data_IF_450580601168
#
_entry.id   IF_450580601168
#
_cell.length_a   1.000
_cell.length_b   1.000
_cell.length_c   1.000
_cell.angle_alpha   90.00
_cell.angle_beta   90.00
_cell.angle_gamma   90.00
#
_symmetry.space_group_name_H-M   'P 1'
#
loop_
_entity.id
_entity.type
_entity.pdbx_description
1 polymer ?
#
# COMPACT_ATOMS: atom_id res chain seq x y z
N UNK A 1 -13.83 -43.33 53.85
CA UNK A 1 -13.50 -41.84 53.11
C UNK A 1 -13.47 -41.73 51.20
N UNK A 2 -14.68 -41.80 50.89
CA UNK A 2 -14.36 -41.15 49.39
C UNK A 2 -14.30 -39.81 48.72
N UNK A 3 -13.14 -39.35 48.27
CA UNK A 3 -13.79 -38.38 47.39
C UNK A 3 -14.24 -38.17 46.44
N UNK A 4 -14.78 -37.21 46.32
CA UNK A 4 -15.53 -36.84 45.25
C UNK A 4 -14.90 -35.45 43.95
N UNK A 5 -14.59 -36.12 42.76
CA UNK A 5 -13.74 -35.00 42.16
C UNK A 5 -14.93 -34.69 41.09
N UNK A 6 -15.23 -33.23 41.21
CA UNK A 6 -16.04 -32.71 40.11
C UNK A 6 -14.87 -31.53 39.69
N UNK A 7 -15.09 -32.08 38.69
CA UNK A 7 -14.26 -31.37 37.25
C UNK A 7 -15.96 -30.29 36.49
N UNK A 8 -15.36 -29.11 36.58
CA UNK A 8 -16.44 -28.22 36.13
C UNK A 8 -16.00 -28.15 34.19
N UNK A 9 -17.10 -28.71 33.77
CA UNK A 9 -17.57 -28.44 31.98
C UNK A 9 -17.10 -26.87 31.80
N UNK A 10 -16.20 -26.62 31.29
CA UNK A 10 -15.85 -25.46 30.63
C UNK A 10 -16.56 -25.43 29.05
N UNK A 11 -18.32 -24.64 29.30
CA UNK A 11 -18.91 -24.25 27.88
C UNK A 11 -17.45 -23.64 27.51
N UNK A 12 -17.21 -23.70 26.45
CA UNK A 12 -16.44 -23.76 25.17
C UNK A 12 -18.02 -22.77 24.52
N UNK A 13 -18.12 -21.70 24.71
CA UNK A 13 -19.15 -20.39 24.08
C UNK A 13 -18.72 -20.82 22.64
N UNK A 14 -19.18 -21.33 21.52
CA UNK A 14 -19.32 -21.16 19.82
C UNK A 14 -19.28 -20.02 19.75
N UNK A 15 -17.83 -19.36 19.58
CA UNK A 15 -18.11 -18.09 18.79
C UNK A 15 -18.15 -18.19 17.35
N UNK A 16 -19.39 -17.62 17.12
CA UNK A 16 -19.64 -17.93 15.64
C UNK A 16 -18.47 -17.38 14.56
N UNK A 17 -17.99 -18.11 14.13
CA UNK A 17 -17.30 -17.64 13.03
C UNK A 17 -18.07 -17.17 11.84
N UNK A 18 -18.64 -15.98 11.62
CA UNK A 18 -19.54 -15.55 10.86
C UNK A 18 -18.74 -15.98 9.30
N UNK A 19 -19.13 -17.02 8.71
CA UNK A 19 -18.73 -16.62 7.50
C UNK A 19 -18.44 -15.53 6.80
N UNK A 20 -17.35 -15.17 6.00
CA UNK A 20 -17.72 -13.82 5.38
C UNK A 20 -18.60 -14.32 4.64
N UNK A 21 -19.56 -13.91 4.40
CA UNK A 21 -20.66 -14.10 3.01
C UNK A 21 -20.10 -13.41 1.74
N UNK A 22 -20.77 -13.90 0.68
CA UNK A 22 -20.58 -13.93 -0.50
C UNK A 22 -21.14 -12.38 -0.91
N UNK A 23 -20.66 -11.57 0.29
CA UNK A 23 -20.95 -9.98 -0.34
C UNK A 23 -20.31 -9.19 -1.05
N UNK A 24 -20.75 -9.05 -2.62
CA UNK A 24 -20.24 -7.37 -3.51
C UNK A 24 -20.69 -6.66 -3.12
N UNK A 25 -19.21 -5.99 -2.55
CA UNK A 25 -19.40 -4.65 -2.11
C UNK A 25 -19.53 -3.24 -3.61
N UNK A 26 -20.31 -2.31 -2.97
CA UNK A 26 -20.48 -0.88 -4.28
C UNK A 26 -19.10 -0.33 -4.23
N UNK A 27 -18.82 -0.59 -5.45
CA UNK A 27 -17.50 0.50 -6.11
C UNK A 27 -17.82 1.58 -6.86
N UNK A 28 -18.66 2.83 -6.34
CA UNK A 28 -19.33 4.08 -6.45
C UNK A 28 -18.33 5.50 -5.95
N UNK A 29 -18.49 6.35 -6.55
CA UNK A 29 -17.78 7.40 -5.82
C UNK A 29 -18.49 8.13 -4.75
N UNK A 30 -20.07 7.58 -4.47
CA UNK A 30 -20.48 7.60 -3.41
C UNK A 30 -20.98 7.15 -2.11
N UNK A 31 -19.93 5.73 -2.25
CA UNK A 31 -19.30 5.22 -0.98
C UNK A 31 -18.39 5.98 -0.06
N UNK A 32 -17.77 6.68 -0.48
CA UNK A 32 -16.86 7.23 -0.34
C UNK A 32 -16.73 8.82 -0.24
N UNK A 33 -16.76 9.25 0.96
CA UNK A 33 -16.58 10.47 1.94
C UNK A 33 -15.07 10.94 1.91
N UNK A 34 -14.86 12.45 1.62
CA UNK A 34 -13.52 12.99 1.49
C UNK A 34 -12.98 12.87 3.48
N UNK A 35 -11.60 11.74 2.89
CA UNK A 35 -10.93 11.99 4.49
C UNK A 35 -10.74 13.16 4.94
N UNK A 36 -11.02 13.62 6.77
CA UNK A 36 -9.72 14.75 6.56
C UNK A 36 -8.45 14.40 7.36
N UNK A 37 -7.80 14.72 6.82
CA UNK A 37 -6.19 14.09 7.19
C UNK A 37 -5.31 15.54 7.20
N UNK A 38 -4.61 15.61 8.08
CA UNK A 38 -4.40 16.68 8.43
C UNK A 38 -3.00 16.72 7.77
N UNK A 39 -2.98 17.68 7.08
CA UNK A 39 -1.62 18.11 6.21
C UNK A 39 -1.76 17.56 4.72
N UNK A 40 -3.24 17.37 4.17
CA UNK A 40 -3.31 16.99 3.08
C UNK A 40 -4.58 17.45 2.22
N UNK A 41 -4.82 18.37 1.25
CA UNK A 41 -5.97 18.97 0.61
C UNK A 41 -6.45 17.73 -0.47
N UNK A 42 -7.67 16.70 -0.32
CA UNK A 42 -8.36 16.39 -1.35
C UNK A 42 -8.92 16.68 -1.76
N UNK A 43 -9.03 16.61 -3.49
CA UNK A 43 -9.24 17.34 -3.98
C UNK A 43 -11.10 16.46 -4.84
N UNK A 44 -10.44 15.39 -5.33
CA UNK A 44 -11.77 14.34 -5.42
C UNK A 44 -11.07 13.28 -5.55
N UNK A 45 -12.72 11.91 -4.91
CA UNK A 45 -12.63 10.61 -4.79
C UNK A 45 -13.45 10.10 -5.79
N UNK A 46 -12.28 9.55 -6.82
CA UNK A 46 -13.41 8.60 -8.20
C UNK A 46 -13.10 6.99 -7.70
N UNK A 47 -14.12 6.47 -8.25
CA UNK A 47 -14.01 5.05 -7.92
C UNK A 47 -14.76 4.31 -9.07
N UNK A 48 -14.32 3.39 -9.49
CA UNK A 48 -14.58 2.44 -10.76
C UNK A 48 -14.42 0.85 -10.43
N UNK A 49 -15.59 -0.02 -10.97
CA UNK A 49 -14.94 -1.52 -10.92
C UNK A 49 -14.41 -1.77 -12.37
N UNK A 50 -13.42 -2.48 -11.81
CA UNK A 50 -12.85 -3.26 -12.91
C UNK A 50 -12.81 -4.57 -12.62
N UNK A 51 -13.30 -5.40 -13.86
CA UNK A 51 -13.49 -6.59 -13.83
C UNK A 51 -12.92 -7.36 -14.87
N UNK A 52 -12.36 -8.99 -14.72
CA UNK A 52 -11.26 -9.71 -15.58
C UNK A 52 -10.35 -8.79 -16.44
N UNK A 53 -9.71 -8.17 -15.12
CA UNK A 53 -8.27 -7.22 -15.51
C UNK A 53 -7.33 -8.22 -15.49
N UNK A 54 -6.37 -8.13 -16.96
CA UNK A 54 -5.04 -8.79 -16.80
C UNK A 54 -4.12 -7.71 -16.19
N UNK A 55 -2.54 -7.91 -15.75
CA UNK A 55 -1.30 -7.37 -15.17
C UNK A 55 -0.53 -7.79 -16.47
N UNK A 56 0.70 -6.91 -16.82
CA UNK A 56 1.66 -7.88 -17.61
C UNK A 56 2.53 -6.70 -17.08
N UNK A 57 3.45 -7.31 -15.96
CA UNK A 57 4.64 -6.60 -16.18
C UNK A 57 5.90 -6.54 -16.91
N UNK A 58 5.85 -6.86 -17.90
CA UNK A 58 6.93 -6.41 -18.89
C UNK A 58 8.58 -6.87 -18.27
N UNK A 59 8.61 -7.91 -17.25
CA UNK A 59 9.85 -8.03 -16.82
C UNK A 59 10.03 -9.39 -16.63
N UNK A 60 10.92 -10.15 -17.01
CA UNK A 60 10.74 -11.70 -17.08
C UNK A 60 10.80 -12.31 -15.78
N UNK A 61 10.97 -11.75 -14.48
CA UNK A 61 10.61 -12.02 -13.49
C UNK A 61 8.91 -12.20 -12.45
N UNK A 62 8.19 -11.83 -13.28
CA UNK A 62 6.58 -11.68 -12.37
C UNK A 62 5.99 -12.00 -13.27
N UNK A 63 4.80 -12.43 -12.60
CA UNK A 63 3.82 -13.41 -13.37
C UNK A 63 2.48 -12.59 -13.50
N UNK A 64 2.49 -13.10 -14.96
CA UNK A 64 1.08 -12.32 -15.69
C UNK A 64 0.19 -12.62 -14.71
N UNK A 65 -0.68 -12.00 -14.16
CA UNK A 65 -2.22 -11.98 -13.41
C UNK A 65 -3.12 -12.08 -14.18
N UNK A 66 -4.31 -12.17 -14.08
CA UNK A 66 -4.98 -12.39 -14.89
C UNK A 66 -6.76 -12.55 -14.53
N UNK A 67 -7.91 -12.07 -14.81
CA UNK A 67 -9.03 -12.72 -13.95
C UNK A 67 -9.20 -11.68 -12.47
N UNK A 68 -8.60 -10.52 -12.30
CA UNK A 68 -8.43 -9.36 -11.44
C UNK A 68 -10.09 -8.94 -11.51
N UNK A 69 -10.50 -8.67 -10.22
CA UNK A 69 -12.06 -8.19 -10.04
C UNK A 69 -11.80 -7.27 -8.52
N UNK A 70 -10.91 -6.03 -8.82
CA UNK A 70 -11.30 -4.79 -8.04
C UNK A 70 -12.19 -3.43 -8.09
N UNK A 71 -12.31 -2.80 -7.29
CA UNK A 71 -12.30 -1.58 -7.05
C UNK A 71 -11.56 -0.68 -7.23
N UNK A 72 -11.19 0.43 -8.65
CA UNK A 72 -10.28 1.11 -9.02
C UNK A 72 -10.75 2.34 -8.08
N UNK A 73 -10.32 3.02 -7.40
CA UNK A 73 -10.61 4.25 -6.35
C UNK A 73 -8.92 5.13 -6.72
N UNK A 74 -9.55 6.60 -7.08
CA UNK A 74 -8.68 7.16 -7.56
C UNK A 74 -8.81 8.61 -6.84
N UNK A 75 -7.57 8.75 -6.32
CA UNK A 75 -7.99 10.40 -5.13
C UNK A 75 -6.54 10.96 -5.57
N UNK A 76 -7.36 12.17 -5.73
CA UNK A 76 -6.01 13.45 -6.58
C UNK A 76 -5.97 14.11 -5.08
N UNK A 77 -4.98 14.83 -4.43
CA UNK A 77 -4.48 15.51 -3.26
C UNK A 77 -3.41 16.13 -3.85
N UNK A 78 -3.62 17.13 -2.86
CA UNK A 78 -2.28 18.63 -3.13
C UNK A 78 -2.08 18.72 -1.82
N UNK A 79 -0.80 19.49 -1.99
CA UNK A 79 0.12 19.43 -0.46
C UNK A 79 -0.21 21.24 -0.34
N UNK A 80 -0.67 21.50 0.81
CA UNK A 80 -0.58 23.13 1.37
C UNK A 80 0.71 23.31 1.09
N UNK A 81 0.27 24.53 -0.22
CA UNK A 81 1.50 25.37 -0.87
C UNK A 81 2.30 25.05 -1.90
N UNK A 82 1.96 23.24 -2.39
CA UNK A 82 2.44 22.95 -3.57
C UNK A 82 0.92 23.02 -4.92
N UNK A 83 2.07 22.96 -5.90
CA UNK A 83 0.75 23.52 -7.02
C UNK A 83 0.81 22.16 -7.44
N UNK A 84 1.02 20.96 -7.07
CA UNK A 84 0.93 19.71 -7.48
C UNK A 84 -0.18 18.80 -7.32
N UNK A 85 -0.43 18.31 -8.68
CA UNK A 85 -1.65 16.86 -8.27
C UNK A 85 -0.72 15.93 -7.82
N UNK A 86 -1.23 15.14 -6.70
CA UNK A 86 -1.00 13.48 -6.85
C UNK A 86 -1.68 13.09 -6.92
N UNK A 87 -1.67 12.04 -7.83
CA UNK A 87 -2.92 10.49 -8.13
C UNK A 87 -2.59 9.40 -7.17
N UNK A 88 -3.32 9.28 -6.39
CA UNK A 88 -3.20 8.31 -5.32
C UNK A 88 -4.26 7.31 -6.07
N UNK A 89 -3.61 6.09 -6.12
CA UNK A 89 -4.77 4.60 -6.87
C UNK A 89 -4.60 3.67 -5.42
N UNK A 90 -5.68 3.24 -5.46
CA UNK A 90 -6.55 2.23 -4.32
C UNK A 90 -6.80 1.48 -5.02
N UNK A 91 -6.59 0.31 -5.00
CA UNK A 91 -7.12 -1.28 -5.33
C UNK A 91 -7.84 -1.87 -4.34
N UNK A 92 -9.11 -2.23 -4.41
CA UNK A 92 -9.87 -2.95 -3.41
C UNK A 92 -10.59 -4.16 -3.75
N UNK A 93 -10.62 -5.40 -3.29
CA UNK A 93 -11.43 -6.83 -3.52
C UNK A 93 -12.79 -6.37 -3.74
N UNK A 94 -13.83 -6.69 -4.97
CA UNK A 94 -15.10 -6.60 -4.66
C UNK A 94 -15.77 -7.12 -3.84
N UNK A 95 -15.21 -8.61 -3.50
CA UNK A 95 -16.17 -9.41 -2.27
C UNK A 95 -15.38 -8.88 -1.45
N UNK A 96 -16.14 -9.43 -0.39
CA UNK A 96 -15.63 -9.01 1.48
C UNK A 96 -14.43 -10.65 1.80
N UNK A 97 -14.92 -11.48 1.27
CA UNK A 97 -14.38 -12.72 1.09
C UNK A 97 -13.19 -13.06 0.49
N UNK A 98 -12.60 -11.95 -0.71
CA UNK A 98 -11.60 -11.91 -1.06
C UNK A 98 -9.93 -11.20 -0.34
N UNK A 99 -10.62 -10.42 0.27
CA UNK A 99 -10.37 -9.57 1.43
C UNK A 99 -9.37 -9.78 2.76
N UNK A 100 -8.30 -10.25 2.38
CA UNK A 100 -7.73 -10.84 3.90
C UNK A 100 -7.46 -9.90 4.52
N UNK A 101 -8.36 -8.94 5.24
CA UNK A 101 -8.10 -7.63 6.23
C UNK A 101 -6.88 -7.23 6.59
N UNK A 102 -5.84 -7.33 5.12
CA UNK A 102 -4.81 -6.62 5.01
C UNK A 102 -4.47 -5.61 4.20
N UNK A 103 -4.02 -3.88 4.66
CA UNK A 103 -3.77 -3.21 3.88
C UNK A 103 -1.88 -3.30 3.16
N UNK A 104 -1.95 -3.11 1.76
CA UNK A 104 -0.65 -2.82 1.99
C UNK A 104 -0.36 -1.52 0.76
N UNK A 105 0.79 -0.88 1.22
CA UNK A 105 1.28 0.28 0.25
C UNK A 105 2.61 -0.03 -0.38
N UNK A 106 2.27 0.39 -1.74
CA UNK A 106 3.60 0.21 -2.76
C UNK A 106 4.19 1.41 -2.76
N UNK A 107 5.64 1.56 -2.68
CA UNK A 107 6.61 2.22 -3.13
C UNK A 107 6.44 2.37 -4.98
N UNK A 108 7.41 3.19 -4.98
CA UNK A 108 7.97 2.79 -6.94
C UNK A 108 9.58 2.81 -6.60
N UNK A 109 10.57 3.25 -8.12
CA UNK A 109 11.42 3.00 -7.83
C UNK A 109 12.38 4.59 -8.97
N UNK A 110 13.50 4.16 -8.95
CA UNK A 110 13.57 5.56 -9.80
C UNK A 110 13.42 7.14 -9.75
N UNK A 111 13.05 8.19 -10.11
CA UNK A 111 12.18 9.30 -10.14
C UNK A 111 11.16 9.29 -10.08
N UNK A 112 10.14 8.20 -10.28
CA UNK A 112 8.95 7.68 -9.91
C UNK A 112 8.89 6.67 -8.96
N UNK A 113 7.28 7.38 -8.19
CA UNK A 113 6.83 6.53 -7.03
C UNK A 113 6.15 6.17 -8.24
N UNK A 114 5.09 4.26 -7.49
CA UNK A 114 4.31 4.02 -8.55
C UNK A 114 4.41 2.49 -8.51
N UNK A 115 3.40 1.09 -8.84
CA UNK A 115 3.53 0.14 -8.41
C UNK A 115 4.50 -1.24 -9.09
N UNK A 116 5.18 -1.20 -8.00
CA UNK A 116 4.81 -2.76 -8.04
C UNK A 116 4.41 -3.83 -7.02
N UNK A 117 2.95 -4.43 -8.29
CA UNK A 117 1.60 -4.84 -7.33
C UNK A 117 1.99 -5.95 -6.53
N UNK A 118 0.97 -6.03 -5.96
CA UNK A 118 0.55 -7.01 -4.39
C UNK A 118 -1.17 -7.42 -4.62
N UNK A 119 -1.30 -8.54 -4.34
CA UNK A 119 -3.12 -9.35 -4.06
C UNK A 119 -3.44 -8.46 -2.92
N UNK A 120 -3.13 -7.36 -2.13
CA UNK A 120 -4.39 -6.68 -0.89
C UNK A 120 -4.67 -5.54 -1.70
N UNK A 121 -5.39 -4.63 -0.95
CA UNK A 121 -5.80 -3.23 -0.82
C UNK A 121 -4.45 -2.83 -1.10
N UNK A 122 -4.30 -2.29 -2.33
CA UNK A 122 -2.92 -1.72 -2.86
C UNK A 122 -3.26 -0.49 -2.41
N UNK A 123 -2.35 0.07 -2.29
CA UNK A 123 -2.30 2.43 -2.08
C UNK A 123 -0.97 2.67 -2.77
N UNK A 124 -0.97 2.86 -3.84
CA UNK A 124 0.05 3.42 -4.83
C UNK A 124 0.08 4.94 -5.40
N UNK A 125 0.90 5.93 -5.22
CA UNK A 125 1.27 6.85 -6.31
C UNK A 125 2.00 7.24 -7.08
N UNK A 126 1.51 8.64 -8.22
CA UNK A 126 2.29 8.81 -9.31
C UNK A 126 3.24 9.35 -8.89
N UNK A 127 3.84 10.03 -7.59
CA UNK A 127 5.09 10.61 -6.78
C UNK A 127 4.69 11.88 -7.97
N UNK A 128 4.39 12.66 -7.50
CA UNK A 128 4.56 14.00 -7.66
C UNK A 128 5.95 14.77 -7.26
N UNK A 129 6.19 15.69 -7.81
CA UNK A 129 7.58 16.29 -7.90
C UNK A 129 8.16 16.82 -6.56
N UNK A 130 7.57 16.71 -5.39
CA UNK A 130 7.71 16.73 -4.25
C UNK A 130 7.41 16.19 -3.38
N UNK A 131 7.37 14.52 -3.59
CA UNK A 131 6.12 13.59 -2.96
C UNK A 131 7.88 13.09 -2.07
N UNK A 132 8.29 14.07 -0.77
CA UNK A 132 9.11 13.30 -0.37
C UNK A 132 9.14 12.18 0.67
N UNK A 133 9.65 11.93 1.44
CA UNK A 133 9.85 10.17 2.34
C UNK A 133 8.20 10.74 3.22
N UNK A 134 8.23 11.53 4.01
CA UNK A 134 7.41 11.70 5.02
C UNK A 134 6.32 11.68 4.38
N UNK A 135 6.00 11.84 2.92
CA UNK A 135 4.47 12.31 2.62
C UNK A 135 4.11 11.21 2.06
N UNK A 136 4.83 9.93 2.42
CA UNK A 136 4.05 8.80 2.25
C UNK A 136 3.42 7.96 3.52
N UNK A 137 4.15 8.56 4.65
CA UNK A 137 3.19 8.28 5.78
C UNK A 137 1.27 9.22 5.54
N UNK A 138 1.33 10.16 5.24
CA UNK A 138 -0.06 10.77 4.49
C UNK A 138 -0.76 9.85 3.81
N UNK A 139 -0.25 9.38 2.74
CA UNK A 139 -1.22 8.82 1.71
C UNK A 139 -1.16 7.10 2.53
N UNK A 140 -0.61 6.61 2.88
CA UNK A 140 -1.05 5.45 3.78
C UNK A 140 -2.34 5.52 4.95
N UNK A 141 -2.15 6.71 5.65
CA UNK A 141 -3.09 7.37 6.64
C UNK A 141 -4.30 7.45 5.57
N UNK A 142 -4.54 7.80 4.41
CA UNK A 142 -5.83 7.96 3.40
C UNK A 142 -6.12 6.62 2.85
N UNK A 143 -4.99 5.30 2.76
CA UNK A 143 -5.38 4.43 2.57
C UNK A 143 -5.74 3.40 3.42
N UNK A 144 -5.54 3.85 4.29
CA UNK A 144 -6.55 3.09 5.79
C UNK A 144 -8.07 3.41 6.02
N UNK A 145 -8.11 4.99 5.62
CA UNK A 145 -9.39 5.85 5.70
C UNK A 145 -10.69 5.04 4.62
N UNK A 146 -9.78 4.76 3.09
CA UNK A 146 -10.66 4.42 2.50
C UNK A 146 -11.10 3.15 1.99
N UNK A 147 -9.73 2.11 2.76
CA UNK A 147 -10.10 0.77 3.29
C UNK A 147 -11.43 0.77 4.35
N UNK A 148 -11.12 1.21 5.28
CA UNK A 148 -12.33 1.01 6.55
C UNK A 148 -13.58 1.62 6.28
N UNK A 149 -13.68 2.73 5.15
CA UNK A 149 -15.18 3.15 4.47
C UNK A 149 -15.47 2.09 3.89
N UNK A 150 -14.79 1.10 3.02
CA UNK A 150 -14.95 -0.19 2.22
C UNK A 150 -15.64 -0.68 2.49
N UNK A 151 -14.91 -1.44 3.28
CA UNK A 151 -14.95 -2.66 4.39
C UNK A 151 -15.78 -2.67 5.26
N UNK A 152 -15.85 -1.66 5.91
CA UNK A 152 -17.27 -1.20 7.26
C UNK A 152 -15.96 -1.48 8.56
N UNK A 153 -14.86 -2.01 8.21
CA UNK A 153 -13.30 -2.39 9.06
C UNK A 153 -12.44 -1.57 8.54
N UNK A 154 -11.56 -1.21 9.98
CA UNK A 154 -10.49 -1.12 9.66
C UNK A 154 -9.10 -2.48 9.46
N UNK A 155 -8.29 -2.06 8.55
CA UNK A 155 -7.29 -2.93 8.45
C UNK A 155 -6.60 -3.35 9.57
N UNK A 156 -6.58 -4.97 9.63
CA UNK A 156 -5.88 -5.69 10.73
C UNK A 156 -4.26 -5.65 11.22
N UNK A 157 -3.77 -5.07 9.58
CA UNK A 157 -2.66 -5.23 9.33
C UNK A 157 -2.06 -4.49 8.42
N UNK A 158 -1.34 -3.61 8.42
CA UNK A 158 -0.98 -2.59 7.01
C UNK A 158 0.56 -2.98 6.77
N UNK A 159 1.22 -3.34 5.36
CA UNK A 159 2.65 -3.69 5.25
C UNK A 159 2.88 -2.36 4.19
N UNK A 160 4.22 -2.44 3.82
CA UNK A 160 4.47 -1.65 2.94
C UNK A 160 5.49 -2.57 2.17
N UNK A 161 5.31 -2.52 0.31
CA UNK A 161 6.69 -3.35 -0.31
C UNK A 161 7.03 -1.85 -1.13
N UNK A 162 8.66 -1.46 -1.55
CA UNK A 162 9.16 -0.91 -2.29
C UNK A 162 10.41 -1.19 -2.45
N UNK A 163 10.90 -1.04 -4.23
CA UNK A 163 11.90 -1.59 -4.57
C UNK A 163 12.98 -0.28 -4.98
N UNK A 164 14.50 -0.41 -4.49
CA UNK A 164 15.27 0.62 -5.08
C UNK A 164 14.90 2.42 -4.42
N UNK A 165 14.21 3.34 -5.38
CA UNK A 165 13.49 4.47 -4.22
C UNK A 165 12.44 4.15 -3.33
N UNK A 166 11.80 2.87 -3.98
CA UNK A 166 10.84 2.84 -2.84
C UNK A 166 11.31 1.82 -1.38
N UNK A 167 11.92 1.19 -1.59
CA UNK A 167 13.02 0.68 -0.58
C UNK A 167 13.27 1.95 0.91
N UNK A 168 14.36 3.04 0.09
CA UNK A 168 14.60 4.06 0.64
C UNK A 168 13.03 5.18 1.34
N UNK A 169 12.22 4.95 0.87
CA UNK A 169 10.90 5.51 1.66
C UNK A 169 10.08 4.40 2.71
N UNK A 170 10.51 3.37 2.52
CA UNK A 170 10.01 2.16 3.18
C UNK A 170 11.21 2.11 4.85
N UNK A 171 12.09 2.72 4.54
CA UNK A 171 13.31 2.59 5.62
C UNK A 171 12.78 4.18 6.18
N UNK A 172 12.65 5.29 5.69
CA UNK A 172 12.16 6.32 6.63
C UNK A 172 10.99 6.22 6.97
N UNK A 173 9.88 5.46 6.80
CA UNK A 173 8.53 4.84 7.12
C UNK A 173 9.33 4.21 8.66
N UNK A 174 9.77 3.58 8.14
CA UNK A 174 10.07 2.64 9.73
C UNK A 174 10.58 2.95 10.31
N UNK A 175 11.60 4.36 9.96
CA UNK A 175 13.15 4.84 11.17
C UNK A 175 11.85 6.10 11.84
N UNK A 176 10.37 7.08 11.01
CA UNK A 176 9.86 7.92 11.66
C UNK A 176 8.74 7.52 11.51
N UNK A 177 7.91 6.76 11.51
CA UNK A 177 6.54 6.26 11.58
C UNK A 177 6.49 4.80 12.20
N UNK A 178 7.27 4.69 13.02
CA UNK A 178 7.09 3.12 13.57
C UNK A 178 5.95 2.59 14.10
N UNK A 179 5.20 2.78 14.10
CA UNK A 179 3.52 2.52 14.71
C UNK A 179 2.74 2.53 13.22
N UNK A 180 2.96 3.08 11.96
CA UNK A 180 2.22 3.24 11.19
C UNK A 180 1.88 1.63 10.57
N UNK A 181 3.02 0.33 10.42
CA UNK A 181 3.16 -0.06 9.73
C UNK A 181 3.33 -1.61 10.22
N UNK A 182 2.90 -2.66 10.27
CA UNK A 182 3.53 -3.93 11.13
C UNK A 182 4.57 -4.51 10.31
N UNK A 183 4.59 -4.02 8.72
CA UNK A 183 6.01 -4.39 8.33
C UNK A 183 6.66 -4.02 6.93
N UNK A 184 7.37 -3.57 7.05
CA UNK A 184 8.19 -3.16 5.58
C UNK A 184 9.16 -3.94 4.84
N UNK A 185 8.86 -4.87 3.64
CA UNK A 185 9.76 -4.92 2.76
C UNK A 185 10.24 -4.38 1.74
N UNK A 186 11.70 -3.99 2.03
CA UNK A 186 12.43 -3.34 0.90
C UNK A 186 13.01 -4.06 0.17
N UNK A 187 13.07 -3.84 -0.88
CA UNK A 187 14.34 -4.17 -2.11
C UNK A 187 14.63 -3.36 -2.73
N UNK A 188 16.49 -3.92 -2.68
CA UNK A 188 17.75 -3.01 -3.32
C UNK A 188 18.08 -1.78 -2.96
N UNK A 189 18.24 -1.67 -1.50
CA UNK A 189 17.87 -0.60 -1.17
C UNK A 189 18.98 1.28 -1.03
N UNK A 190 18.04 1.73 -1.57
CA UNK A 190 18.81 3.08 -2.23
C UNK A 190 19.16 4.10 -0.95
N UNK A 191 19.50 3.75 0.38
CA UNK A 191 19.52 4.46 2.04
C UNK A 191 20.79 5.29 1.61
N UNK A 192 21.77 5.59 1.13
CA UNK A 192 22.63 6.29 0.51
C UNK A 192 22.73 6.74 -0.75
N UNK A 193 21.60 7.72 -0.82
CA UNK A 193 21.31 8.33 -1.95
C UNK A 193 22.45 8.19 -3.19
N UNK A 194 23.37 9.35 -2.52
CA UNK A 194 24.17 10.38 -3.05
C UNK A 194 25.15 9.12 -3.39
N UNK A 195 26.27 8.06 -3.09
CA UNK A 195 26.89 7.00 -3.59
C UNK A 195 26.21 6.03 -4.57
N UNK A 196 25.17 5.69 -4.07
CA UNK A 196 24.43 4.88 -5.02
C UNK A 196 24.10 5.79 -6.55
N UNK A 197 23.77 6.82 -6.79
CA UNK A 197 23.91 7.79 -7.75
C UNK A 197 25.35 8.15 -8.46
N UNK A 198 26.30 8.30 -7.61
CA UNK A 198 27.32 8.52 -8.11
C UNK A 198 28.18 7.51 -8.27
N UNK A 199 27.97 6.64 -7.85
CA UNK A 199 29.03 5.03 -7.59
C UNK A 199 28.81 3.91 -9.56
N UNK A 200 27.67 4.77 -10.53
CA UNK A 200 27.76 4.68 -11.60
C UNK A 200 28.71 5.39 -12.33
N UNK A 201 29.33 6.10 -11.97
CA UNK A 201 29.93 7.37 -12.68
C UNK A 201 31.65 7.31 -12.33
N UNK A 202 32.07 6.85 -11.33
CA UNK A 202 33.12 6.49 -11.06
C UNK A 202 33.92 5.80 -12.04
N UNK A 203 33.61 4.18 -12.20
CA UNK A 203 34.70 3.40 -13.41
C UNK A 203 34.60 4.46 -14.62
N UNK A 204 33.82 5.07 -15.32
CA UNK A 204 33.86 6.32 -15.99
C UNK A 204 34.65 7.21 -16.10
N UNK A 205 35.47 7.78 -14.84
CA UNK A 205 35.65 8.75 -14.25
C UNK A 205 37.45 8.10 -14.92
N UNK A 206 37.69 6.90 -13.98
CA UNK A 206 38.67 6.46 -13.79
C UNK A 206 39.37 5.78 -15.10
N UNK A 207 38.31 4.98 -15.76
CA UNK A 207 38.51 4.60 -17.80
C UNK A 207 39.19 6.14 -18.48
N UNK A 208 38.68 7.33 -18.09
CA UNK A 208 38.74 8.27 -18.53
C UNK A 208 40.43 8.83 -18.37
N UNK A 209 40.55 9.13 -16.80
CA UNK A 209 41.85 9.23 -16.02
C UNK A 209 42.84 8.41 -17.02
N UNK A 210 42.88 7.01 -17.11
CA UNK A 210 43.31 6.15 -17.39
C UNK A 210 43.83 5.75 -18.93
N UNK A 211 43.23 6.64 -19.77
CA UNK A 211 43.09 6.59 -20.99
C UNK A 211 42.82 4.94 -21.76
N UNK A 212 41.86 4.21 -20.93
CA UNK A 212 41.01 2.82 -21.43
C UNK A 212 39.59 2.87 -21.77
#
# INVERSE_FOLDING_TARGET
MGLNFWVPLLAFGSTLITEAKNTLLVCESSTFTLPDIAGLNILSITAEPKRNQSLHFGLPLYLDLSGLNYCDVKVQVCYPNSNDNVLVQIWLPLNLKDWNGCLQAAGGGGAATGLFDSEYAAVSTNGGYFCTQDDMALLIGLGKSVVEQFFGKAAHHSYYNGCSQGDRQGYALAQKYSDLLDGVNGKCPSIGFLDVAMGPYWPQLVMKEESI
#
